data_IF_084285668048
#
_entry.id   IF_084285668048
#
_cell.length_a   1.000
_cell.length_b   1.000
_cell.length_c   1.000
_cell.angle_alpha   90.00
_cell.angle_beta   90.00
_cell.angle_gamma   90.00
#
_symmetry.space_group_name_H-M   'P 1'
#
loop_
_entity.id
_entity.type
_entity.pdbx_description
1 polymer ?
#
# COMPACT_ATOMS: atom_id res chain seq x y z
N UNK A 1 23.49 -4.83 -32.82
CA UNK A 1 23.43 -5.36 -31.15
C UNK A 1 22.00 -6.04 -30.66
N UNK A 2 22.60 -7.73 -30.42
CA UNK A 2 21.42 -8.63 -30.42
C UNK A 2 20.27 -8.36 -29.47
N UNK A 3 19.65 -7.71 -29.18
CA UNK A 3 18.85 -7.38 -27.77
C UNK A 3 17.50 -8.81 -27.85
N UNK A 4 18.29 -9.87 -26.82
CA UNK A 4 17.31 -10.94 -26.63
C UNK A 4 17.28 -11.79 -25.34
N UNK A 5 16.76 -11.33 -24.44
CA UNK A 5 16.16 -11.73 -23.34
C UNK A 5 15.19 -11.52 -22.83
N UNK A 6 13.77 -11.85 -23.37
CA UNK A 6 12.61 -11.52 -22.86
C UNK A 6 12.44 -12.58 -21.54
N UNK A 7 11.97 -12.11 -20.24
CA UNK A 7 11.46 -12.67 -18.86
C UNK A 7 10.25 -12.28 -19.52
N UNK A 8 8.40 -12.66 -19.47
CA UNK A 8 7.84 -12.12 -18.98
C UNK A 8 7.26 -12.54 -17.31
N UNK A 9 7.13 -11.36 -16.83
CA UNK A 9 6.87 -11.39 -15.19
C UNK A 9 5.72 -11.65 -14.77
N UNK A 10 4.84 -12.86 -15.28
CA UNK A 10 3.38 -12.69 -15.16
C UNK A 10 3.56 -13.75 -13.65
N UNK A 11 4.55 -14.57 -13.44
CA UNK A 11 4.30 -15.53 -12.68
C UNK A 11 4.67 -15.79 -11.13
N UNK A 12 5.47 -14.85 -10.70
CA UNK A 12 5.39 -14.77 -9.47
C UNK A 12 4.45 -14.43 -8.53
N UNK A 13 4.80 -15.29 -6.77
CA UNK A 13 3.08 -14.74 -6.63
C UNK A 13 3.19 -13.63 -5.59
N UNK A 14 1.86 -13.02 -6.01
CA UNK A 14 1.58 -11.35 -5.64
C UNK A 14 1.45 -11.36 -4.11
N UNK A 15 2.82 -10.95 -3.47
CA UNK A 15 2.52 -10.72 -2.58
C UNK A 15 2.90 -8.96 -2.03
N UNK A 16 2.19 -8.10 -1.48
CA UNK A 16 2.81 -7.25 -1.96
C UNK A 16 4.03 -6.24 -1.27
N UNK A 17 4.79 -7.33 -0.31
CA UNK A 17 6.18 -6.58 0.27
C UNK A 17 7.25 -7.08 -0.60
N UNK A 18 7.64 -8.17 -1.52
CA UNK A 18 8.41 -8.74 -1.89
C UNK A 18 8.12 -8.59 -3.56
N UNK A 19 7.67 -7.75 -4.08
CA UNK A 19 8.18 -7.44 -5.80
C UNK A 19 9.14 -6.41 -5.51
N UNK A 20 9.31 -5.58 -5.14
CA UNK A 20 10.68 -5.00 -5.37
C UNK A 20 11.70 -5.25 -4.86
N UNK A 21 12.01 -6.18 -3.64
CA UNK A 21 13.38 -7.14 -3.04
C UNK A 21 13.35 -8.32 -4.26
N UNK A 22 12.54 -8.73 -4.87
CA UNK A 22 12.48 -9.56 -5.76
C UNK A 22 13.20 -8.82 -7.40
N UNK A 23 12.51 -7.94 -7.79
CA UNK A 23 13.66 -6.79 -8.76
C UNK A 23 15.03 -6.67 -8.39
N UNK A 24 15.25 -6.10 -7.30
CA UNK A 24 16.60 -6.01 -6.47
C UNK A 24 17.23 -6.85 -6.94
N UNK A 25 16.80 -8.14 -6.36
CA UNK A 25 17.80 -9.36 -6.23
C UNK A 25 17.86 -10.26 -7.69
N UNK A 26 16.74 -10.15 -8.50
CA UNK A 26 17.22 -10.28 -10.15
C UNK A 26 18.24 -9.59 -10.81
N UNK A 27 17.89 -7.43 -10.48
CA UNK A 27 19.28 -7.03 -11.22
C UNK A 27 20.81 -7.02 -10.58
N UNK A 28 20.83 -7.92 -9.52
CA UNK A 28 21.90 -7.58 -8.90
C UNK A 28 22.60 -9.10 -9.30
N UNK A 29 21.65 -9.86 -9.32
CA UNK A 29 21.80 -11.37 -10.38
C UNK A 29 22.38 -11.08 -12.05
N UNK A 30 22.04 -9.78 -12.41
CA UNK A 30 22.06 -9.24 -13.63
C UNK A 30 21.14 -10.33 -14.81
N UNK A 31 19.72 -10.68 -14.56
CA UNK A 31 18.85 -11.36 -14.87
C UNK A 31 18.01 -10.33 -15.57
N UNK A 32 17.84 -9.30 -15.32
CA UNK A 32 16.99 -8.26 -16.08
C UNK A 32 17.52 -7.34 -16.85
N UNK A 33 17.49 -7.01 -17.77
CA UNK A 33 18.00 -5.93 -18.80
C UNK A 33 16.66 -4.57 -18.90
N UNK A 34 15.75 -4.76 -18.17
CA UNK A 34 14.63 -3.83 -18.34
C UNK A 34 13.56 -4.05 -17.27
N UNK A 35 13.30 -2.60 -16.95
CA UNK A 35 12.10 -2.91 -15.65
C UNK A 35 10.72 -1.87 -16.30
N UNK A 36 9.51 -3.03 -16.93
CA UNK A 36 8.52 -2.21 -17.00
C UNK A 36 7.36 -2.40 -15.71
N UNK A 37 6.94 -0.80 -16.26
CA UNK A 37 5.37 -0.92 -15.90
C UNK A 37 4.61 0.72 -15.98
N UNK A 38 3.40 0.57 -15.67
CA UNK A 38 2.21 1.85 -16.53
C UNK A 38 2.88 2.70 -15.84
N UNK A 39 3.48 3.05 -14.81
CA UNK A 39 4.06 4.05 -14.37
C UNK A 39 4.92 3.92 -13.35
N UNK A 40 5.89 4.03 -13.95
CA UNK A 40 7.47 2.89 -13.01
C UNK A 40 7.72 3.91 -11.42
N UNK A 41 7.16 5.19 -11.65
CA UNK A 41 7.46 5.79 -9.90
C UNK A 41 6.38 5.03 -8.92
N UNK A 42 5.41 4.84 -9.86
CA UNK A 42 4.66 4.11 -8.47
C UNK A 42 4.76 3.00 -8.47
N UNK A 43 6.11 2.02 -9.22
CA UNK A 43 6.98 0.51 -8.38
C UNK A 43 7.37 1.09 -7.32
N UNK A 44 8.17 1.78 -6.71
CA UNK A 44 8.66 2.35 -5.54
C UNK A 44 7.13 2.51 -4.40
N UNK A 45 7.25 2.93 -3.32
CA UNK A 45 6.06 2.56 -2.46
C UNK A 45 6.67 4.08 -1.70
N UNK A 46 7.97 4.43 -1.66
CA UNK A 46 8.75 5.73 -1.37
C UNK A 46 9.58 6.37 -2.21
N UNK A 47 9.89 7.40 -1.79
CA UNK A 47 10.82 8.15 -2.89
C UNK A 47 12.27 7.72 -2.59
N UNK A 48 12.35 6.97 -1.24
CA UNK A 48 13.86 6.35 -0.90
C UNK A 48 13.57 5.08 -2.18
N UNK A 49 12.52 4.36 -1.78
CA UNK A 49 12.78 2.89 -2.78
C UNK A 49 12.83 3.06 -4.32
N UNK A 50 12.15 4.34 -4.82
CA UNK A 50 12.91 4.82 -5.85
C UNK A 50 14.09 5.58 -6.26
N UNK A 51 14.88 6.14 -5.84
CA UNK A 51 15.69 6.46 -6.30
C UNK A 51 17.09 5.33 -5.98
N UNK A 52 16.62 4.02 -4.52
CA UNK A 52 17.32 3.33 -4.88
C UNK A 52 17.14 1.99 -6.32
N UNK A 53 16.21 2.12 -6.60
CA UNK A 53 16.01 1.38 -7.66
C UNK A 53 16.79 1.82 -9.09
N UNK A 54 16.70 3.75 -8.80
CA UNK A 54 17.36 3.93 -9.69
C UNK A 54 18.67 3.93 -9.91
N UNK A 55 19.70 3.79 -8.72
CA UNK A 55 20.94 3.42 -8.58
C UNK A 55 20.73 1.86 -8.88
N UNK A 56 20.44 1.61 -8.57
CA UNK A 56 20.61 -0.16 -9.05
C UNK A 56 20.46 -0.61 -10.27
N UNK A 57 19.47 0.15 -11.09
CA UNK A 57 19.44 0.07 -12.72
C UNK A 57 20.53 0.35 -13.37
N UNK A 58 20.90 1.54 -12.71
CA UNK A 58 22.61 2.68 -13.45
C UNK A 58 23.83 2.02 -12.81
N UNK A 59 23.20 0.96 -11.77
CA UNK A 59 24.57 -0.02 -11.72
C UNK A 59 25.22 -1.35 -12.74
N UNK A 60 23.61 -1.59 -12.56
CA UNK A 60 23.06 -3.08 -13.30
C UNK A 60 22.91 -3.01 -14.78
N UNK A 61 23.50 -1.82 -15.80
CA UNK A 61 22.69 -1.45 -17.04
C UNK A 61 21.37 -2.23 -17.17
N UNK A 62 20.67 -1.55 -16.68
CA UNK A 62 19.28 -2.46 -16.21
C UNK A 62 18.65 -1.07 -17.14
N UNK A 63 17.74 -1.14 -17.95
CA UNK A 63 16.36 0.17 -18.43
C UNK A 63 15.75 0.27 -17.67
N UNK A 64 15.09 1.40 -17.92
CA UNK A 64 13.53 1.46 -17.10
C UNK A 64 12.00 1.62 -18.41
N UNK A 65 11.08 1.22 -18.29
CA UNK A 65 10.40 1.63 -19.68
C UNK A 65 8.92 1.89 -18.73
N UNK A 66 8.33 3.18 -19.41
CA UNK A 66 6.93 3.22 -18.81
C UNK A 66 6.24 3.66 -20.30
N UNK A 67 5.15 3.82 -20.46
CA UNK A 67 3.75 4.06 -21.33
C UNK A 67 4.17 5.36 -22.31
N UNK A 68 5.33 6.33 -21.97
CA UNK A 68 5.82 6.90 -22.53
C UNK A 68 7.14 6.63 -23.01
N UNK A 69 8.12 5.43 -22.51
CA UNK A 69 9.24 5.41 -23.07
C UNK A 69 10.29 4.86 -23.13
N UNK A 70 11.21 4.34 -23.02
CA UNK A 70 12.39 3.39 -22.39
C UNK A 70 13.62 4.27 -22.05
N UNK A 71 14.08 4.53 -20.98
CA UNK A 71 14.99 5.40 -20.33
C UNK A 71 16.34 4.41 -19.86
N UNK A 72 17.56 5.08 -19.66
CA UNK A 72 18.38 4.86 -18.97
C UNK A 72 19.39 5.33 -18.06
N UNK A 73 18.91 4.53 -16.91
CA UNK A 73 19.01 5.43 -15.28
C UNK A 73 20.91 5.95 -15.26
N UNK A 74 21.39 5.08 -15.95
CA UNK A 74 23.11 5.52 -15.92
C UNK A 74 23.35 7.07 -16.94
N UNK A 75 22.13 7.63 -17.69
CA UNK A 75 22.53 8.81 -18.44
C UNK A 75 22.02 9.67 -17.66
N UNK A 76 22.53 11.02 -17.77
CA UNK A 76 21.96 12.38 -17.05
C UNK A 76 21.12 12.88 -17.40
N UNK A 77 20.32 12.90 -18.85
CA UNK A 77 19.60 13.23 -18.97
C UNK A 77 18.00 12.13 -18.56
N UNK A 78 17.73 10.86 -19.12
CA UNK A 78 17.32 9.97 -18.39
C UNK A 78 17.22 10.10 -17.04
N UNK A 79 18.19 10.27 -16.18
CA UNK A 79 18.29 10.21 -14.67
C UNK A 79 17.33 11.27 -14.25
N UNK A 80 17.62 12.61 -14.55
CA UNK A 80 16.66 13.91 -14.58
C UNK A 80 15.84 13.65 -14.87
N UNK A 81 15.22 12.96 -15.89
CA UNK A 81 13.41 13.03 -16.05
C UNK A 81 13.06 12.06 -15.21
N UNK A 82 13.58 10.95 -14.86
CA UNK A 82 13.29 9.75 -13.95
C UNK A 82 13.15 10.33 -12.40
N UNK A 83 13.71 11.29 -12.27
CA UNK A 83 13.80 12.40 -10.94
C UNK A 83 12.70 13.18 -10.79
N UNK A 84 12.27 13.61 -12.14
CA UNK A 84 11.05 14.84 -11.94
C UNK A 84 9.83 13.74 -11.79
N UNK A 85 9.88 12.77 -12.56
CA UNK A 85 8.61 12.02 -13.09
C UNK A 85 8.20 11.01 -11.41
N UNK A 86 9.40 10.81 -10.74
CA UNK A 86 9.16 10.72 -8.76
C UNK A 86 8.40 11.46 -8.35
N UNK A 87 8.94 12.68 -8.14
CA UNK A 87 8.78 14.01 -7.45
C UNK A 87 7.36 14.12 -8.05
N UNK A 88 6.74 14.95 -9.42
CA UNK A 88 5.45 14.55 -9.74
C UNK A 88 4.79 13.52 -9.16
N UNK A 89 4.80 12.11 -8.69
CA UNK A 89 4.24 11.07 -8.44
C UNK A 89 3.87 11.50 -7.20
N UNK A 90 4.69 12.10 -5.86
CA UNK A 90 5.08 12.27 -5.13
C UNK A 90 3.51 13.20 -4.83
N UNK A 91 3.47 14.69 -5.82
CA UNK A 91 3.13 15.40 -5.35
C UNK A 91 1.60 15.33 -5.82
N UNK A 92 1.24 14.42 -7.07
CA UNK A 92 -0.32 13.83 -7.24
C UNK A 92 -0.45 13.23 -5.92
N UNK A 93 0.23 12.10 -5.19
CA UNK A 93 -0.08 11.22 -4.28
C UNK A 93 -0.80 12.48 -2.86
N UNK A 94 0.29 13.37 -2.96
CA UNK A 94 -0.22 14.51 -1.68
C UNK A 94 -1.44 15.19 -2.42
N UNK A 95 -1.95 15.34 -3.21
CA UNK A 95 -3.12 16.26 -3.64
C UNK A 95 -3.96 15.30 -3.82
N UNK A 96 -4.23 14.00 -4.25
CA UNK A 96 -5.15 13.03 -4.13
C UNK A 96 -5.34 12.92 -2.41
N UNK A 97 -4.55 12.57 -1.57
CA UNK A 97 -4.62 12.43 0.05
C UNK A 97 -5.74 13.59 0.59
N UNK A 98 -5.23 14.58 0.47
CA UNK A 98 -5.58 16.15 0.77
C UNK A 98 -7.18 16.17 0.68
N UNK A 99 -7.41 15.86 -0.58
CA UNK A 99 -9.03 15.89 -0.97
C UNK A 99 -9.78 14.64 -0.21
N UNK A 100 -9.18 13.39 -0.21
CA UNK A 100 -9.47 12.39 0.38
C UNK A 100 -9.69 12.87 1.94
N UNK A 101 -8.18 13.59 2.25
CA UNK A 101 -8.95 14.03 3.83
C UNK A 101 -10.03 15.13 4.13
N UNK A 102 -10.09 16.03 3.13
CA UNK A 102 -11.35 16.88 3.38
C UNK A 102 -12.95 16.49 2.65
N UNK A 103 -13.00 15.47 2.44
CA UNK A 103 -14.03 14.21 1.75
C UNK A 103 -14.49 13.58 3.28
N UNK A 104 -13.21 13.35 4.07
CA UNK A 104 -13.81 12.55 5.13
C UNK A 104 -13.69 13.44 6.51
N UNK A 105 -13.65 14.47 6.59
CA UNK A 105 -13.68 15.68 7.27
C UNK A 105 -15.49 16.32 7.16
N UNK A 106 -16.04 16.07 5.75
CA UNK A 106 -17.04 16.54 4.83
C UNK A 106 -18.18 15.69 5.72
N UNK A 107 -17.51 14.07 5.18
CA UNK A 107 -18.55 13.27 5.92
C UNK A 107 -18.78 13.04 7.20
N UNK A 108 -18.32 13.33 8.34
CA UNK A 108 -17.87 13.04 9.44
C UNK A 108 -18.96 14.74 10.10
N UNK A 109 -18.81 15.88 9.52
CA UNK A 109 -19.52 17.04 9.55
C UNK A 109 -20.82 16.95 9.93
N UNK A 110 -21.22 15.86 9.06
CA UNK A 110 -22.56 15.29 8.26
C UNK A 110 -23.23 14.44 9.39
N UNK A 111 -22.09 13.76 10.09
CA UNK A 111 -22.54 12.45 11.03
C UNK A 111 -22.07 10.88 10.03
N UNK A 112 -22.02 11.20 8.58
CA UNK A 112 -22.20 10.15 7.88
C UNK A 112 -20.66 9.37 7.57
N UNK A 113 -19.52 9.47 8.23
CA UNK A 113 -18.14 8.90 8.05
C UNK A 113 -18.59 7.66 9.21
N UNK A 114 -18.70 6.67 8.07
CA UNK A 114 -18.44 5.47 8.77
C UNK A 114 -17.44 4.97 8.04
N UNK A 115 -16.13 4.92 9.21
CA UNK A 115 -14.95 4.25 9.34
C UNK A 115 -15.16 2.78 9.70
N UNK A 116 -14.55 1.41 9.00
CA UNK A 116 -14.45 -0.02 9.16
C UNK A 116 -15.10 -0.11 10.83
N UNK A 117 -16.64 -0.54 11.35
CA UNK A 117 -17.00 -0.88 12.31
C UNK A 117 -16.56 -1.76 13.24
N UNK A 118 -16.21 -1.68 14.19
CA UNK A 118 -15.64 -2.56 15.24
C UNK A 118 -16.12 -3.08 15.43
N UNK A 119 -15.55 -4.84 15.98
CA UNK A 119 -16.11 -5.97 15.57
C UNK A 119 -17.67 -6.57 16.36
N UNK A 120 -18.56 -6.62 15.91
CA UNK A 120 -20.18 -6.86 16.24
C UNK A 120 -20.66 -5.87 16.11
N UNK A 121 -20.49 -4.70 15.18
CA UNK A 121 -21.30 -3.93 14.76
C UNK A 121 -21.57 -4.35 13.66
N UNK A 122 -22.42 -3.50 12.81
CA UNK A 122 -23.45 -4.06 11.37
C UNK A 122 -23.61 -2.75 10.71
N UNK A 123 -23.49 -2.60 9.57
CA UNK A 123 -24.04 -1.45 9.13
C UNK A 123 -25.90 -2.03 8.11
N UNK A 124 -26.29 -1.55 9.06
CA UNK A 124 -27.98 -1.83 8.60
C UNK A 124 -27.67 -1.25 7.04
N UNK A 125 -29.05 -1.82 5.87
CA UNK A 125 -29.60 -1.00 4.77
C UNK A 125 -30.21 0.71 4.56
N UNK A 126 -30.12 0.80 5.96
CA UNK A 126 -30.87 2.17 6.17
C UNK A 126 -29.43 3.20 6.43
N UNK A 127 -28.55 2.86 6.85
CA UNK A 127 -27.10 3.41 7.21
C UNK A 127 -26.57 3.52 7.96
N UNK A 128 -27.68 3.07 9.25
CA UNK A 128 -27.54 2.99 10.75
C UNK A 128 -26.70 1.54 11.09
N UNK A 129 -25.82 2.36 12.38
CA UNK A 129 -25.36 0.96 13.00
C UNK A 129 -25.93 0.62 13.83
N UNK A 130 -26.18 -1.00 13.91
CA UNK A 130 -26.48 -1.89 14.99
C UNK A 130 -25.19 -2.49 15.39
N UNK A 131 -25.91 -3.25 16.54
CA UNK A 131 -25.11 -4.12 17.06
C UNK A 131 -25.40 -5.86 15.67
N UNK A 132 -24.12 -6.50 15.78
CA UNK A 132 -24.66 -7.88 15.23
C UNK A 132 -25.78 -8.74 15.28
N UNK A 133 -26.84 -9.15 14.36
CA UNK A 133 -27.98 -9.88 14.84
C UNK A 133 -27.52 -11.13 15.52
N UNK A 134 -26.20 -11.43 15.61
CA UNK A 134 -26.26 -13.14 16.19
C UNK A 134 -26.04 -12.62 17.83
N UNK A 135 -26.91 -13.17 18.44
CA UNK A 135 -27.11 -13.19 20.12
C UNK A 135 -25.55 -13.68 20.55
N UNK A 136 -24.95 -14.73 20.32
CA UNK A 136 -23.61 -14.96 20.45
C UNK A 136 -22.70 -13.78 20.73
N UNK A 137 -22.71 -12.92 19.10
CA UNK A 137 -21.76 -11.65 19.23
C UNK A 137 -22.48 -10.87 20.25
N UNK A 138 -23.85 -10.50 19.97
CA UNK A 138 -24.24 -9.64 21.24
C UNK A 138 -23.91 -10.11 22.63
N UNK A 139 -23.77 -11.07 22.92
CA UNK A 139 -23.61 -11.36 24.52
C UNK A 139 -22.28 -11.35 24.50
N UNK A 140 -21.23 -11.49 24.40
CA UNK A 140 -20.08 -11.47 24.00
C UNK A 140 -19.54 -10.18 23.85
N UNK A 141 -20.21 -9.34 23.31
CA UNK A 141 -19.59 -7.72 23.27
C UNK A 141 -20.62 -6.95 24.98
N UNK A 142 -21.19 -7.19 25.01
CA UNK A 142 -21.88 -6.90 26.44
C UNK A 142 -21.11 -7.24 27.62
N UNK A 143 -21.00 -8.62 27.40
CA UNK A 143 -19.48 -9.34 28.86
C UNK A 143 -18.18 -8.44 28.93
N UNK A 144 -18.05 -7.91 27.75
CA UNK A 144 -16.78 -6.71 27.70
C UNK A 144 -16.68 -6.02 28.05
N UNK A 145 -17.99 -5.10 28.28
CA UNK A 145 -17.80 -3.83 28.76
C UNK A 145 -18.27 -4.29 29.86
N UNK A 146 -19.41 -5.07 30.40
CA UNK A 146 -19.29 -5.55 31.93
C UNK A 146 -18.00 -5.49 32.66
N UNK A 147 -17.37 -6.71 32.10
CA UNK A 147 -16.29 -6.66 32.89
C UNK A 147 -15.46 -5.64 32.91
N UNK A 148 -15.10 -4.79 31.73
CA UNK A 148 -14.46 -3.83 32.17
C UNK A 148 -14.65 -2.78 32.82
N UNK A 149 -15.89 -2.44 32.90
CA UNK A 149 -16.36 -1.73 33.75
C UNK A 149 -16.36 -1.95 35.60
N UNK A 150 -16.37 -3.24 35.69
CA UNK A 150 -15.94 -3.75 37.22
C UNK A 150 -14.63 -3.62 37.05
N UNK A 151 -13.66 -4.03 36.41
CA UNK A 151 -12.13 -4.05 36.36
C UNK A 151 -10.97 -2.82 36.10
N UNK A 152 -12.12 -1.64 35.30
CA UNK A 152 -11.13 -0.81 34.82
C UNK A 152 -9.83 -1.23 33.75
N UNK A 153 -9.80 -2.72 33.56
CA UNK A 153 -8.52 -2.79 33.08
C UNK A 153 -8.46 -4.01 31.87
N UNK A 154 -8.27 -3.52 30.95
CA UNK A 154 -7.86 -4.27 29.52
C UNK A 154 -7.31 -5.66 29.56
N UNK A 155 -5.91 -5.40 30.68
CA UNK A 155 -5.17 -6.99 30.70
C UNK A 155 -5.80 -7.64 31.71
N UNK A 156 -6.80 -6.83 32.90
CA UNK A 156 -7.44 -8.34 33.58
C UNK A 156 -8.42 -9.16 32.71
N UNK A 157 -8.96 -8.19 31.95
CA UNK A 157 -9.88 -9.10 31.04
C UNK A 157 -9.46 -9.94 30.48
N UNK A 158 -8.16 -9.85 29.35
CA UNK A 158 -7.56 -10.71 28.34
C UNK A 158 -6.91 -11.99 29.23
N UNK A 159 -6.81 -11.88 31.09
CA UNK A 159 -6.39 -13.08 31.46
C UNK A 159 -7.41 -13.52 31.67
N UNK A 160 -8.72 -13.39 31.98
CA UNK A 160 -9.94 -13.87 32.39
C UNK A 160 -10.71 -14.61 31.14
N UNK A 161 -10.67 -14.43 29.97
CA UNK A 161 -11.00 -15.13 28.80
C UNK A 161 -10.15 -16.41 27.50
N UNK A 162 -8.72 -16.25 28.81
CA UNK A 162 -7.90 -17.09 28.40
C UNK A 162 -8.05 -18.47 28.83
N UNK A 163 -9.36 -19.05 29.76
CA UNK A 163 -9.13 -19.90 30.43
C UNK A 163 -10.24 -20.46 29.66
#
# INVERSE_FOLDING_TARGET
MSYRKHVRWTDLPIGRRRRLVVILGELILGHVGLVLGIEVSRLARSCRDWHQLLEMCALFDTLIGDADGIYDPGTYNDRLLLGLKGTMSEAELHILKSRMHEGRRAKARRGELIMGLPRGYVLKPSGDVALDPDEGVQQAIRQVFAVFERRRSIMVYLCALAV
#
